data_IF_011653238387
#
_entry.id   IF_011653238387
#
_cell.length_a   1.000
_cell.length_b   1.000
_cell.length_c   1.000
_cell.angle_alpha   90.00
_cell.angle_beta   90.00
_cell.angle_gamma   90.00
#
_symmetry.space_group_name_H-M   'P 1'
#
loop_
_entity.id
_entity.type
_entity.pdbx_description
1 polymer ?
#
# COMPACT_ATOMS: atom_id res chain seq x y z
N UNK A 1 -15.64 21.84 -16.60
CA UNK A 1 -15.86 20.29 -17.01
C UNK A 1 -16.58 19.32 -15.97
N UNK A 2 -16.25 19.54 -14.57
CA UNK A 2 -16.69 18.70 -13.94
C UNK A 2 -18.60 18.70 -13.33
N UNK A 3 -18.81 20.07 -13.42
CA UNK A 3 -20.54 20.21 -13.60
C UNK A 3 -20.47 19.81 -15.02
N UNK A 4 -20.04 19.48 -15.91
CA UNK A 4 -20.72 18.76 -17.15
C UNK A 4 -20.44 17.63 -17.39
N UNK A 5 -19.55 16.82 -17.02
CA UNK A 5 -19.27 15.42 -16.68
C UNK A 5 -19.12 14.46 -15.52
N UNK A 6 -19.45 15.24 -14.67
CA UNK A 6 -18.67 14.84 -13.03
C UNK A 6 -20.44 14.87 -12.31
N UNK A 7 -20.38 13.31 -11.57
CA UNK A 7 -21.43 13.10 -10.93
C UNK A 7 -21.38 13.34 -9.59
N UNK A 8 -21.60 13.72 -7.96
CA UNK A 8 -21.40 13.40 -6.80
C UNK A 8 -22.48 13.27 -5.95
N UNK A 9 -21.96 12.28 -5.29
CA UNK A 9 -23.04 11.41 -4.13
C UNK A 9 -22.02 11.73 -3.37
N UNK A 10 -23.18 12.07 -2.43
CA UNK A 10 -22.97 12.61 -0.77
C UNK A 10 -23.64 11.26 -0.39
N UNK A 11 -22.50 10.66 0.72
CA UNK A 11 -22.60 9.53 1.46
C UNK A 11 -22.07 9.33 3.10
N UNK A 12 -22.66 8.83 3.86
CA UNK A 12 -22.49 8.53 5.22
C UNK A 12 -21.35 7.62 5.21
N UNK A 13 -20.24 8.34 5.94
CA UNK A 13 -18.80 7.38 5.87
C UNK A 13 -18.70 7.37 7.20
N UNK A 14 -17.81 6.77 8.12
CA UNK A 14 -17.09 6.44 9.05
C UNK A 14 -16.03 7.17 9.04
N UNK A 15 -16.24 8.20 10.20
CA UNK A 15 -15.40 9.35 10.44
C UNK A 15 -13.15 8.70 10.66
N UNK A 16 -12.38 9.29 9.81
CA UNK A 16 -10.97 8.99 10.27
C UNK A 16 -10.72 8.52 11.41
N UNK A 17 -11.33 8.94 12.50
CA UNK A 17 -10.84 8.74 14.39
C UNK A 17 -11.28 7.71 14.59
N UNK A 18 -12.17 6.92 13.60
CA UNK A 18 -12.94 5.74 14.48
C UNK A 18 -13.96 5.48 14.61
N UNK A 19 -14.24 6.88 15.31
CA UNK A 19 -15.79 6.80 16.32
C UNK A 19 -16.55 7.82 15.27
N UNK A 20 -17.83 7.37 15.46
CA UNK A 20 -18.96 8.43 14.74
C UNK A 20 -18.84 8.24 12.67
N UNK A 21 -20.11 8.50 12.66
CA UNK A 21 -20.55 8.60 11.13
C UNK A 21 -20.25 10.35 10.73
N UNK A 22 -19.88 10.44 9.57
CA UNK A 22 -19.67 12.12 8.76
C UNK A 22 -20.10 12.47 7.19
N UNK A 23 -21.19 12.75 7.05
CA UNK A 23 -20.99 12.85 5.99
C UNK A 23 -20.57 13.56 4.39
N UNK A 24 -20.10 12.93 3.81
CA UNK A 24 -19.27 13.73 2.62
C UNK A 24 -19.68 13.46 1.24
N UNK A 25 -19.64 14.55 0.59
CA UNK A 25 -19.45 14.83 -0.86
C UNK A 25 -18.07 14.43 -1.71
N UNK A 26 -18.51 13.40 -2.64
CA UNK A 26 -17.43 12.99 -3.67
C UNK A 26 -17.61 12.92 -5.27
N UNK A 27 -16.27 13.27 -5.97
CA UNK A 27 -16.66 12.31 -6.95
C UNK A 27 -17.11 11.07 -6.77
N UNK A 28 -17.97 10.94 -7.84
CA UNK A 28 -18.49 9.34 -7.93
C UNK A 28 -18.42 8.80 -9.49
N UNK A 29 -19.13 9.48 -10.39
CA UNK A 29 -18.70 8.50 -11.53
C UNK A 29 -18.79 9.68 -12.72
N UNK A 30 -18.72 9.45 -13.81
CA UNK A 30 -18.91 10.37 -15.02
C UNK A 30 -20.13 10.46 -15.27
N UNK A 31 -20.82 11.35 -15.71
CA UNK A 31 -22.26 10.62 -16.64
C UNK A 31 -22.01 11.89 -18.02
N UNK A 32 -22.85 11.68 -19.00
CA UNK A 32 -22.87 12.30 -20.51
C UNK A 32 -21.48 11.20 -21.27
N UNK A 33 -20.83 10.40 -21.02
CA UNK A 33 -19.69 9.68 -21.36
C UNK A 33 -19.91 9.51 -22.57
N UNK A 34 -20.70 8.83 -23.78
CA UNK A 34 -21.01 9.32 -24.87
C UNK A 34 -19.88 10.17 -25.38
N UNK A 35 -20.63 11.32 -25.01
CA UNK A 35 -20.07 12.99 -25.53
C UNK A 35 -18.78 13.58 -25.01
N UNK A 36 -18.22 13.14 -23.74
CA UNK A 36 -17.17 13.11 -22.96
C UNK A 36 -16.02 12.06 -23.79
N UNK A 37 -16.29 11.00 -24.05
CA UNK A 37 -15.51 10.48 -24.81
C UNK A 37 -15.13 10.36 -26.39
N UNK A 38 -16.27 11.27 -27.21
CA UNK A 38 -16.00 11.66 -28.20
C UNK A 38 -15.07 12.74 -28.51
N UNK A 39 -15.02 13.82 -27.32
CA UNK A 39 -14.43 15.08 -27.27
C UNK A 39 -12.74 14.58 -27.11
N UNK A 40 -12.90 13.36 -26.15
CA UNK A 40 -11.61 13.17 -25.93
C UNK A 40 -10.96 11.91 -27.24
N UNK A 41 -11.77 11.22 -27.86
CA UNK A 41 -11.07 10.53 -29.38
C UNK A 41 -10.78 11.64 -30.12
N UNK A 42 -11.24 12.95 -30.44
CA UNK A 42 -10.17 14.05 -31.28
C UNK A 42 -8.63 14.04 -31.05
N UNK A 43 -8.19 14.19 -29.90
CA UNK A 43 -7.26 14.60 -29.15
C UNK A 43 -6.42 12.96 -28.92
N UNK A 44 -6.91 11.78 -28.77
CA UNK A 44 -6.10 10.87 -27.94
C UNK A 44 -6.23 9.19 -28.70
N UNK A 45 -5.65 8.45 -28.79
CA UNK A 45 -6.11 6.99 -28.99
C UNK A 45 -6.35 6.57 -28.20
N UNK A 46 -7.48 5.37 -28.49
CA UNK A 46 -7.86 4.90 -27.11
C UNK A 46 -8.30 3.70 -27.27
N UNK A 47 -7.32 2.62 -26.66
CA UNK A 47 -7.54 0.79 -27.23
C UNK A 47 -7.80 0.39 -25.68
N UNK A 48 -8.53 -0.12 -25.35
CA UNK A 48 -9.28 -1.16 -24.54
C UNK A 48 -7.90 -2.35 -24.44
N UNK A 49 -8.26 -2.77 -23.37
CA UNK A 49 -7.57 -4.18 -23.41
C UNK A 49 -8.01 -5.57 -24.42
N UNK A 50 -9.36 -5.40 -24.40
CA UNK A 50 -10.15 -6.67 -25.32
C UNK A 50 -10.09 -5.92 -26.68
N UNK A 51 -9.28 -4.64 -27.11
CA UNK A 51 -8.62 -4.17 -28.43
C UNK A 51 -7.12 -4.46 -28.69
N UNK A 52 -6.67 -4.79 -27.78
CA UNK A 52 -5.47 -4.58 -27.55
C UNK A 52 -4.88 -6.22 -27.99
N UNK A 53 -5.05 -7.21 -27.50
CA UNK A 53 -4.98 -8.32 -27.83
C UNK A 53 -3.90 -8.58 -26.92
N UNK A 54 -3.54 -8.66 -25.69
CA UNK A 54 -2.30 -8.45 -24.61
C UNK A 54 -2.41 -10.23 -24.37
N UNK A 55 -1.74 -10.70 -24.81
CA UNK A 55 -1.26 -12.04 -23.81
C UNK A 55 -1.50 -11.79 -22.13
N UNK A 56 -2.27 -11.97 -21.65
CA UNK A 56 -2.68 -12.03 -20.37
C UNK A 56 -2.66 -13.15 -19.24
N UNK A 57 -1.74 -13.83 -18.81
CA UNK A 57 -1.56 -14.81 -18.23
C UNK A 57 -3.20 -14.65 -17.42
N UNK A 58 -3.06 -16.30 -17.08
CA UNK A 58 -4.32 -16.48 -16.15
C UNK A 58 -3.99 -15.99 -14.62
N UNK A 59 -4.68 -15.60 -13.76
CA UNK A 59 -4.27 -14.92 -12.66
C UNK A 59 -5.16 -15.92 -11.38
N UNK A 60 -4.21 -16.30 -10.42
CA UNK A 60 -4.97 -16.31 -9.37
C UNK A 60 -5.06 -15.66 -7.88
N UNK A 61 -6.07 -15.07 -7.55
CA UNK A 61 -5.71 -13.98 -6.51
C UNK A 61 -5.56 -15.20 -4.92
N UNK A 62 -4.59 -14.58 -4.15
CA UNK A 62 -4.36 -15.22 -2.46
C UNK A 62 -4.22 -14.31 -1.77
N UNK A 63 -5.19 -14.08 -0.61
CA UNK A 63 -5.17 -12.67 0.08
C UNK A 63 -4.68 -13.44 1.46
N UNK A 64 -3.52 -13.06 1.72
CA UNK A 64 -3.12 -13.35 3.08
C UNK A 64 -3.48 -12.28 4.24
N UNK A 65 -4.26 -12.96 5.69
CA UNK A 65 -4.38 -11.54 6.25
C UNK A 65 -3.23 -12.11 7.89
N UNK A 66 -2.77 -11.00 7.98
CA UNK A 66 -2.05 -11.20 9.36
C UNK A 66 -2.81 -10.38 10.22
N UNK A 67 -2.82 -10.93 11.84
CA UNK A 67 -3.40 -10.17 12.90
C UNK A 67 -2.76 -9.37 13.12
N UNK A 68 -3.16 -8.34 13.94
CA UNK A 68 -2.13 -6.87 14.14
C UNK A 68 -1.57 -7.57 16.00
N UNK A 69 -0.39 -7.26 15.87
CA UNK A 69 0.11 -7.32 17.73
C UNK A 69 -0.58 -6.45 18.63
N UNK A 70 -0.32 -6.57 20.08
CA UNK A 70 -1.01 -5.84 21.11
C UNK A 70 -0.61 -4.47 20.59
N UNK A 71 0.98 -4.13 20.64
CA UNK A 71 1.70 -2.86 19.90
C UNK A 71 1.31 -2.24 19.10
N UNK A 72 0.99 -2.94 18.16
CA UNK A 72 -0.30 -2.50 16.47
C UNK A 72 -1.28 -1.71 17.13
N UNK A 73 -2.22 -2.68 17.79
CA UNK A 73 -3.43 -2.29 18.34
C UNK A 73 -3.91 -1.52 19.34
N UNK A 74 -2.34 -1.09 20.17
CA UNK A 74 -2.17 0.33 21.08
C UNK A 74 -1.81 1.49 20.00
N UNK A 75 -1.12 1.34 19.32
CA UNK A 75 -0.72 2.58 18.51
C UNK A 75 -1.97 2.80 17.71
N UNK A 76 -2.70 2.10 17.48
CA UNK A 76 -3.70 2.13 16.29
C UNK A 76 -4.53 3.21 17.08
N UNK A 77 -4.95 2.85 18.39
CA UNK A 77 -5.72 4.17 19.68
C UNK A 77 -5.06 5.41 19.92
N UNK A 78 -3.83 5.35 19.73
CA UNK A 78 -3.42 6.19 19.42
C UNK A 78 -3.32 7.23 18.80
N UNK A 79 -3.47 6.91 17.20
CA UNK A 79 -3.72 7.48 15.86
C UNK A 79 -4.94 7.80 15.86
N UNK A 80 -6.60 7.29 16.47
CA UNK A 80 -7.46 7.31 16.60
C UNK A 80 -7.82 8.77 17.72
N UNK A 81 -6.72 8.98 18.89
CA UNK A 81 -6.75 10.11 19.30
C UNK A 81 -6.29 11.15 19.40
N UNK A 82 -5.00 11.10 17.83
CA UNK A 82 -4.20 12.41 17.38
C UNK A 82 -5.06 13.04 16.60
N UNK A 83 -6.42 12.03 15.42
CA UNK A 83 -7.22 12.31 14.96
C UNK A 83 -8.21 12.96 15.21
N UNK A 84 -8.71 12.65 16.41
CA UNK A 84 -9.72 13.86 17.06
C UNK A 84 -9.11 14.85 17.63
N UNK A 85 -8.09 14.87 18.04
CA UNK A 85 -7.35 16.38 18.46
C UNK A 85 -6.73 17.27 17.39
N UNK A 86 -7.06 16.50 16.40
CA UNK A 86 -6.87 17.18 14.77
C UNK A 86 -7.71 18.10 14.60
N UNK A 87 -9.22 17.21 14.87
CA UNK A 87 -10.33 17.65 14.40
C UNK A 87 -11.03 18.86 15.01
N UNK A 88 -10.83 18.63 16.36
CA UNK A 88 -11.18 19.29 17.69
C UNK A 88 -10.64 20.77 17.38
N UNK A 89 -9.41 20.78 16.50
CA UNK A 89 -8.42 21.89 16.34
C UNK A 89 -7.60 22.47 17.50
N UNK A 90 -7.59 20.94 18.51
CA UNK A 90 -6.43 20.85 19.28
C UNK A 90 -4.78 20.76 19.47
N UNK A 91 -5.00 20.61 17.99
CA UNK A 91 -3.13 20.91 17.31
C UNK A 91 -3.37 21.86 16.39
N UNK A 92 -1.94 22.46 16.17
CA UNK A 92 -1.24 23.00 15.01
C UNK A 92 -1.06 22.22 13.90
N UNK A 93 -1.37 22.90 12.70
CA UNK A 93 -1.22 21.66 11.50
C UNK A 93 -0.05 21.71 11.16
N UNK A 94 0.82 22.22 11.54
CA UNK A 94 2.40 21.85 11.38
C UNK A 94 3.07 20.85 12.15
N UNK A 95 2.42 20.85 13.48
CA UNK A 95 3.03 19.79 14.38
C UNK A 95 2.18 18.68 13.71
N UNK A 96 1.00 18.59 13.72
CA UNK A 96 0.27 17.66 13.35
C UNK A 96 -0.73 17.46 12.56
N UNK A 97 -1.19 16.64 11.70
CA UNK A 97 -2.32 16.45 10.74
C UNK A 97 -3.11 15.03 10.44
N UNK A 98 -3.92 15.31 9.32
CA UNK A 98 -4.64 13.94 8.75
C UNK A 98 -3.62 13.27 7.69
N UNK A 99 -2.97 14.18 7.12
CA UNK A 99 -1.69 13.35 6.59
C UNK A 99 -0.92 12.69 7.05
N UNK A 100 -0.47 13.10 8.18
CA UNK A 100 0.86 12.36 8.95
C UNK A 100 0.63 11.54 10.15
N UNK A 101 -0.84 11.34 10.25
CA UNK A 101 -1.32 10.79 10.92
C UNK A 101 -1.99 9.12 10.01
N UNK A 102 -2.41 9.54 8.58
CA UNK A 102 -2.59 8.55 7.84
C UNK A 102 -1.30 8.17 7.47
N UNK A 103 -0.04 8.27 6.94
CA UNK A 103 1.28 7.91 7.17
C UNK A 103 1.58 7.00 8.04
N UNK A 104 1.76 7.72 9.30
CA UNK A 104 2.44 6.69 10.16
C UNK A 104 1.14 5.44 10.30
N UNK A 105 -0.14 5.23 10.15
CA UNK A 105 -1.27 4.56 10.22
C UNK A 105 -0.67 3.14 8.84
N UNK A 106 0.11 4.10 7.68
CA UNK A 106 -0.01 2.89 6.59
C UNK A 106 1.70 2.09 6.87
N UNK A 107 2.67 3.12 8.07
CA UNK A 107 3.77 2.60 8.21
C UNK A 107 3.82 1.45 8.74
N UNK A 108 2.45 1.72 10.17
CA UNK A 108 2.14 0.92 11.20
C UNK A 108 2.18 -1.02 10.61
N UNK A 109 1.27 -0.23 9.47
CA UNK A 109 0.13 -1.60 9.12
C UNK A 109 1.09 -2.25 8.15
N UNK A 110 2.52 -1.94 7.75
CA UNK A 110 3.61 -2.44 6.99
C UNK A 110 4.58 -2.87 8.27
N UNK A 111 4.97 -2.48 8.83
CA UNK A 111 6.12 -2.94 9.40
C UNK A 111 6.19 -1.95 10.75
N UNK A 112 5.85 -1.85 12.12
CA UNK A 112 5.85 -1.14 13.13
C UNK A 112 7.22 -0.68 13.93
N UNK A 113 8.32 -1.23 13.00
CA UNK A 113 9.95 -0.35 13.07
C UNK A 113 9.61 0.38 12.31
N UNK A 114 8.79 0.78 11.35
CA UNK A 114 8.73 1.96 10.64
C UNK A 114 8.40 3.80 11.11
N UNK A 115 7.73 2.76 12.12
CA UNK A 115 7.88 4.37 13.40
C UNK A 115 8.54 4.41 14.44
N UNK A 116 9.00 3.64 15.01
CA UNK A 116 10.22 3.75 15.82
C UNK A 116 11.04 2.39 15.83
N UNK A 117 12.28 2.48 16.22
CA UNK A 117 13.18 1.73 16.29
C UNK A 117 13.52 0.83 17.96
N UNK A 118 12.62 1.02 18.44
CA UNK A 118 12.16 0.55 19.34
C UNK A 118 11.16 -0.35 19.78
N UNK A 119 10.26 -1.03 18.56
CA UNK A 119 9.52 -2.11 18.26
C UNK A 119 10.46 -2.89 17.68
N UNK A 120 9.90 -4.01 18.43
CA UNK A 120 10.45 -5.84 17.96
C UNK A 120 10.21 -5.41 16.79
N UNK A 121 11.34 -6.52 16.08
CA UNK A 121 11.03 -7.66 14.85
C UNK A 121 9.74 -8.51 15.62
N UNK A 122 8.28 -8.49 14.00
CA UNK A 122 7.25 -9.43 13.83
C UNK A 122 7.78 -10.79 13.16
N UNK A 123 8.32 -11.84 13.96
CA UNK A 123 7.96 -13.29 13.58
C UNK A 123 6.70 -13.65 12.42
N UNK A 124 5.63 -13.21 13.06
CA UNK A 124 4.07 -13.55 12.60
C UNK A 124 3.83 -11.86 11.14
N UNK A 125 4.61 -10.92 11.18
CA UNK A 125 4.41 -9.72 10.55
C UNK A 125 4.28 -10.11 9.04
N UNK A 126 3.85 -8.63 8.46
CA UNK A 126 3.23 -9.08 6.90
C UNK A 126 4.73 -8.91 6.40
N UNK A 127 5.86 -8.77 7.25
CA UNK A 127 7.26 -8.76 6.02
C UNK A 127 7.77 -9.61 6.15
N UNK A 128 7.59 -11.20 7.15
CA UNK A 128 7.78 -12.13 7.64
C UNK A 128 7.37 -13.22 6.64
N UNK A 129 6.03 -12.63 6.68
CA UNK A 129 4.51 -13.93 5.66
C UNK A 129 5.25 -13.61 4.24
N UNK A 130 5.68 -12.50 3.67
CA UNK A 130 5.68 -12.23 2.82
C UNK A 130 6.94 -13.01 2.22
N UNK A 131 8.13 -12.57 2.68
CA UNK A 131 9.15 -13.31 2.92
C UNK A 131 8.59 -14.96 2.81
N UNK A 132 8.31 -15.56 3.77
CA UNK A 132 7.89 -17.04 4.18
C UNK A 132 7.34 -17.67 2.44
N UNK A 133 6.29 -16.65 1.84
CA UNK A 133 5.59 -17.23 0.69
C UNK A 133 6.65 -16.88 -0.47
N UNK A 134 7.50 -16.03 -0.64
CA UNK A 134 8.50 -15.64 -1.71
C UNK A 134 9.69 -17.28 -1.72
N UNK A 135 9.87 -17.37 -0.02
CA UNK A 135 10.69 -18.74 -0.44
C UNK A 135 10.07 -20.22 -0.59
N UNK A 136 8.53 -20.26 -0.12
CA UNK A 136 8.03 -21.66 -0.47
C UNK A 136 7.80 -21.48 -2.28
N UNK A 137 7.25 -20.52 -2.70
CA UNK A 137 7.51 -20.31 -4.53
C UNK A 137 8.88 -20.64 -4.89
N UNK A 138 9.93 -19.84 -4.72
CA UNK A 138 11.10 -20.28 -5.02
C UNK A 138 11.75 -21.75 -4.83
N UNK A 139 11.32 -21.96 -3.86
CA UNK A 139 12.15 -23.67 -3.74
C UNK A 139 10.78 -24.97 -4.08
N UNK A 140 9.60 -24.79 -4.49
CA UNK A 140 8.60 -25.37 -5.04
C UNK A 140 9.20 -25.29 -6.85
N UNK A 141 9.61 -23.67 -7.45
CA UNK A 141 9.96 -23.78 -8.66
C UNK A 141 11.30 -23.72 -8.75
N UNK A 142 12.72 -24.27 -8.17
CA UNK A 142 13.77 -24.43 -8.58
C UNK A 142 14.23 -24.54 -10.05
N UNK A 143 13.56 -26.02 -10.29
CA UNK A 143 13.63 -26.88 -11.94
C UNK A 143 13.57 -25.78 -12.98
N UNK A 144 12.10 -24.90 -12.97
CA UNK A 144 11.98 -23.83 -13.83
C UNK A 144 12.45 -22.44 -13.61
N UNK A 145 12.98 -22.19 -12.92
CA UNK A 145 13.35 -20.54 -12.16
C UNK A 145 12.74 -19.78 -12.70
N UNK A 146 11.45 -20.06 -12.22
CA UNK A 146 10.19 -18.56 -12.13
C UNK A 146 10.56 -17.42 -11.42
N UNK A 147 10.59 -16.51 -11.84
CA UNK A 147 10.51 -15.56 -11.78
C UNK A 147 9.48 -14.72 -10.24
N UNK A 148 9.87 -14.00 -9.77
CA UNK A 148 8.89 -13.63 -8.48
C UNK A 148 9.16 -11.93 -8.54
N UNK A 149 8.07 -11.32 -8.73
CA UNK A 149 7.88 -9.35 -7.89
C UNK A 149 7.08 -9.56 -7.25
N UNK A 150 8.13 -8.66 -5.91
CA UNK A 150 7.52 -7.88 -4.80
C UNK A 150 7.55 -6.55 -4.90
N UNK A 151 5.93 -5.95 -4.82
CA UNK A 151 5.79 -4.73 -4.83
C UNK A 151 5.55 -4.06 -3.81
N UNK A 152 6.49 -3.25 -3.16
CA UNK A 152 6.37 -2.68 -2.08
C UNK A 152 6.00 -0.64 -1.49
N UNK A 153 5.28 0.02 -1.74
CA UNK A 153 5.35 1.58 -2.14
C UNK A 153 5.80 2.61 -1.05
N UNK A 154 6.03 1.49 -0.01
CA UNK A 154 6.69 2.28 1.54
C UNK A 154 8.36 1.88 1.63
N UNK A 155 8.73 2.52 2.33
CA UNK A 155 9.97 2.11 3.08
C UNK A 155 11.19 1.98 2.06
N UNK A 156 11.01 2.52 0.65
CA UNK A 156 12.20 2.50 -0.36
C UNK A 156 14.09 2.92 0.72
N UNK A 157 14.71 1.62 -0.11
CA UNK A 157 16.36 2.39 0.50
C UNK A 157 16.45 3.42 0.07
N UNK A 158 17.11 3.80 1.54
CA UNK A 158 17.86 5.34 1.98
C UNK A 158 19.52 5.62 1.39
N UNK A 159 20.00 4.33 1.61
CA UNK A 159 21.61 4.45 1.85
C UNK A 159 22.12 4.70 3.08
N UNK A 160 20.91 5.48 4.31
CA UNK A 160 21.74 5.62 5.28
C UNK A 160 21.48 5.30 6.49
N UNK A 161 21.76 4.24 6.62
CA UNK A 161 21.87 3.02 7.87
C UNK A 161 20.30 2.89 8.53
N UNK A 162 19.01 3.69 8.25
CA UNK A 162 17.62 3.46 8.76
C UNK A 162 17.17 2.34 8.04
N UNK A 163 16.37 1.60 9.64
CA UNK A 163 15.56 0.75 9.15
C UNK A 163 14.78 0.90 7.75
N UNK A 164 14.64 -0.02 6.76
CA UNK A 164 14.07 0.01 5.42
C UNK A 164 13.25 -1.47 5.17
N UNK A 165 12.08 -1.93 4.36
CA UNK A 165 11.50 -3.07 4.37
C UNK A 165 12.51 -3.79 3.12
N UNK A 166 12.58 -3.46 2.26
CA UNK A 166 13.48 -4.18 1.18
C UNK A 166 14.62 -4.62 1.68
N UNK A 167 15.40 -3.64 2.87
CA UNK A 167 16.83 -4.51 3.32
C UNK A 167 16.52 -5.89 3.93
N UNK A 168 15.34 -5.42 5.03
CA UNK A 168 14.46 -6.62 6.04
C UNK A 168 14.49 -7.68 5.23
N UNK A 169 13.47 -7.49 3.93
CA UNK A 169 12.82 -8.71 3.58
C UNK A 169 14.00 -9.06 2.34
N UNK A 170 14.97 -8.82 1.89
CA UNK A 170 16.17 -9.58 1.43
C UNK A 170 16.90 -10.51 2.51
N UNK A 171 17.31 -9.80 3.59
CA UNK A 171 17.73 -10.25 4.74
C UNK A 171 17.09 -12.13 4.95
N UNK A 172 15.81 -11.46 5.52
CA UNK A 172 15.19 -13.00 6.33
C UNK A 172 14.74 -13.84 4.84
N UNK A 173 14.80 -14.13 3.29
CA UNK A 173 15.19 -14.61 1.93
C UNK A 173 16.47 -15.33 2.30
N UNK A 174 17.39 -14.35 2.39
CA UNK A 174 18.89 -15.17 2.28
C UNK A 174 18.59 -15.96 3.67
N UNK A 175 18.15 -15.62 5.08
CA UNK A 175 18.12 -16.79 6.21
C UNK A 175 17.26 -17.66 6.04
N UNK A 176 16.66 -17.72 5.12
CA UNK A 176 15.76 -19.22 4.58
C UNK A 176 16.74 -19.89 3.56
N UNK A 177 17.86 -19.22 3.32
CA UNK A 177 18.87 -19.60 1.87
C UNK A 177 18.27 -19.50 0.71
N UNK A 178 17.70 -18.44 0.10
CA UNK A 178 17.93 -17.81 -1.02
C UNK A 178 19.12 -16.77 -1.53
N UNK A 179 19.96 -17.38 -2.36
CA UNK A 179 21.36 -16.64 -2.84
C UNK A 179 21.06 -15.55 -2.70
N UNK A 180 21.85 -14.11 -2.34
CA UNK A 180 22.04 -13.44 -2.73
C UNK A 180 21.57 -12.74 -3.83
N UNK A 181 22.49 -13.27 -5.16
CA UNK A 181 22.52 -12.99 -6.53
C UNK A 181 21.25 -13.30 -6.97
N UNK A 182 20.74 -14.20 -6.53
CA UNK A 182 18.80 -14.73 -7.06
C UNK A 182 17.64 -13.32 -6.70
N UNK A 183 18.51 -12.38 -5.61
CA UNK A 183 17.52 -11.20 -4.96
C UNK A 183 18.04 -9.78 -5.41
N UNK A 184 17.36 -9.21 -6.57
CA UNK A 184 17.33 -7.69 -7.11
C UNK A 184 16.93 -6.53 -6.70
N UNK A 185 16.77 -5.30 -6.49
CA UNK A 185 16.36 -4.57 -6.45
C UNK A 185 16.13 -3.67 -7.56
N UNK A 186 14.75 -3.12 -8.62
CA UNK A 186 14.87 -2.76 -9.68
C UNK A 186 15.56 -0.51 -9.72
N UNK A 187 15.71 -0.40 -8.56
CA UNK A 187 16.47 0.82 -7.89
C UNK A 187 17.95 0.78 -8.63
N UNK A 188 18.47 -0.72 -8.45
CA UNK A 188 19.80 -0.90 -9.19
C UNK A 188 20.20 -1.34 -10.26
N UNK A 189 18.33 -1.64 -11.23
CA UNK A 189 18.38 -1.31 -12.54
C UNK A 189 19.07 -0.76 -13.34
N UNK A 190 20.06 -0.60 -14.13
CA UNK A 190 20.73 0.52 -15.29
C UNK A 190 20.49 -0.07 -16.71
#
# INVERSE_FOLDING_TARGET
WAATFGETVTAIELAPEGTGYRTKTRFSRFFNVPELMSMFKEVADIKTSDQLNLPVPEVEYKTIVIKPTEEQKEYVAELGERAEQVRNGGVDSSIDNMLKITNDGRKLALDQRLISDAFPDSVDGKVYECARQCYDIWENTKDTKSAQLVFCDLSTPKNDGTFNVYDDLKQKLMDMGVPEEEIAYIHHAN
#
